data_IF_456531451328
#
_entry.id   IF_456531451328
#
_cell.length_a   1.000
_cell.length_b   1.000
_cell.length_c   1.000
_cell.angle_alpha   90.00
_cell.angle_beta   90.00
_cell.angle_gamma   90.00
#
_symmetry.space_group_name_H-M   'P 1'
#
loop_
_entity.id
_entity.type
_entity.pdbx_description
1 polymer ?
#
# COMPACT_ATOMS: atom_id res chain seq x y z
N UNK A 1 -30.95 -4.87 21.22
CA UNK A 1 -30.38 -3.72 21.04
C UNK A 1 -28.78 -3.91 20.23
N UNK A 2 -29.25 -3.62 18.67
CA UNK A 2 -28.27 -3.72 17.67
C UNK A 2 -27.39 -3.40 17.62
N UNK A 3 -25.93 -4.19 17.54
CA UNK A 3 -25.28 -3.91 17.11
C UNK A 3 -24.77 -3.31 15.94
N UNK A 4 -24.02 -2.45 15.50
CA UNK A 4 -23.79 -1.91 14.04
C UNK A 4 -22.07 -1.96 13.50
N UNK A 5 -21.45 -2.46 12.35
CA UNK A 5 -20.20 -2.67 11.97
C UNK A 5 -20.17 -1.78 11.53
N UNK A 6 -19.39 -0.92 11.60
CA UNK A 6 -18.95 -0.22 10.79
C UNK A 6 -17.51 -0.49 9.67
N UNK A 7 -17.92 -0.71 9.08
CA UNK A 7 -17.37 -1.07 7.66
C UNK A 7 -16.49 0.31 6.90
N UNK A 8 -14.88 0.46 6.80
CA UNK A 8 -14.07 1.39 6.61
C UNK A 8 -14.10 1.49 5.25
N UNK A 9 -14.67 2.64 4.88
CA UNK A 9 -15.00 3.08 3.19
C UNK A 9 -13.81 3.87 2.51
N UNK A 10 -12.94 3.28 1.73
CA UNK A 10 -12.42 3.88 0.64
C UNK A 10 -12.12 4.49 -0.08
N UNK A 11 -12.22 5.53 -0.60
CA UNK A 11 -12.91 6.53 -1.00
C UNK A 11 -11.89 6.38 -2.66
N UNK A 12 -12.42 6.00 -3.46
CA UNK A 12 -11.81 5.57 -4.76
C UNK A 12 -12.11 7.36 -5.54
N UNK A 13 -11.33 7.79 -6.30
CA UNK A 13 -11.71 9.50 -7.20
C UNK A 13 -11.86 8.91 -8.25
N UNK A 14 -13.39 8.15 -8.83
CA UNK A 14 -13.13 7.51 -10.22
C UNK A 14 -13.85 9.16 -11.19
N UNK A 15 -12.71 9.32 -12.09
CA UNK A 15 -13.30 9.62 -13.13
C UNK A 15 -13.09 8.94 -14.33
N UNK A 16 -14.50 8.68 -14.49
CA UNK A 16 -14.52 7.46 -15.66
C UNK A 16 -15.00 8.14 -16.89
N UNK A 17 -14.42 8.46 -17.96
CA UNK A 17 -15.04 8.62 -19.06
C UNK A 17 -15.70 7.60 -19.91
N UNK A 18 -16.97 7.90 -20.67
CA UNK A 18 -17.94 7.32 -21.64
C UNK A 18 -18.61 6.32 -21.17
N UNK A 19 -19.85 6.74 -20.83
CA UNK A 19 -21.17 6.02 -21.61
C UNK A 19 -22.01 4.35 -21.48
N UNK A 20 -23.15 4.68 -20.87
CA UNK A 20 -24.32 4.38 -21.18
C UNK A 20 -24.42 2.97 -21.15
N UNK A 21 -25.99 2.22 -19.95
CA UNK A 21 -27.04 1.29 -20.57
C UNK A 21 -26.47 0.14 -19.91
N UNK A 22 -26.53 -0.76 -18.57
CA UNK A 22 -27.75 -1.28 -17.94
C UNK A 22 -28.02 -1.15 -16.50
N UNK A 23 -29.15 -1.84 -16.54
CA UNK A 23 -29.73 -1.56 -15.05
C UNK A 23 -29.34 -2.42 -14.33
N UNK A 24 -29.38 -1.98 -12.79
CA UNK A 24 -28.77 -3.06 -11.65
C UNK A 24 -29.68 -3.75 -11.59
N UNK A 25 -29.72 -4.88 -11.42
CA UNK A 25 -30.03 -6.39 -10.88
C UNK A 25 -29.97 -6.18 -9.30
N UNK A 26 -31.24 -6.31 -8.57
CA UNK A 26 -30.98 -6.39 -6.75
C UNK A 26 -31.70 -8.44 -6.36
N UNK A 27 -30.30 -8.68 -5.66
CA UNK A 27 -30.53 -9.93 -4.89
C UNK A 27 -30.77 -9.65 -3.58
N UNK A 28 -32.01 -9.60 -3.08
CA UNK A 28 -32.06 -9.60 -1.76
C UNK A 28 -33.02 -10.93 -1.27
N UNK A 29 -32.31 -12.18 -0.52
CA UNK A 29 -33.28 -13.17 -0.08
C UNK A 29 -32.46 -13.38 1.22
N UNK A 30 -34.00 -12.90 2.31
CA UNK A 30 -33.49 -13.15 3.16
C UNK A 30 -34.10 -14.64 3.55
N UNK A 31 -33.31 -15.49 4.22
CA UNK A 31 -33.35 -16.80 4.59
C UNK A 31 -34.09 -16.96 6.16
N UNK A 32 -34.94 -16.93 6.71
CA UNK A 32 -35.83 -17.35 7.84
C UNK A 32 -35.50 -18.99 7.92
N UNK A 33 -34.74 -19.01 9.27
CA UNK A 33 -34.15 -20.65 9.53
C UNK A 33 -34.89 -21.15 10.60
N UNK A 34 -36.02 -21.80 10.48
CA UNK A 34 -36.90 -22.13 11.20
C UNK A 34 -38.27 -22.95 11.11
N UNK A 35 -38.13 -23.40 9.24
CA UNK A 35 -38.95 -24.22 8.94
C UNK A 35 -37.74 -25.66 8.80
N UNK A 36 -37.70 -26.78 9.09
CA UNK A 36 -37.50 -27.84 8.49
C UNK A 36 -37.91 -28.81 9.56
N UNK A 37 -38.79 -29.55 9.02
CA UNK A 37 -39.92 -30.57 9.23
C UNK A 37 -38.97 -31.77 9.18
N UNK A 38 -38.73 -32.86 10.17
CA UNK A 38 -37.95 -33.72 9.87
C UNK A 38 -39.21 -35.33 9.31
N UNK A 39 -39.39 -34.81 7.80
CA UNK A 39 -39.59 -36.19 7.50
C UNK A 39 -39.49 -35.87 5.59
N UNK A 40 -38.27 -36.61 5.06
CA UNK A 40 -38.24 -37.56 4.08
C UNK A 40 -37.18 -38.06 3.97
N UNK A 41 -37.13 -39.33 4.47
CA UNK A 41 -36.66 -40.51 3.72
C UNK A 41 -36.41 -41.07 2.22
N UNK A 42 -35.41 -41.54 1.74
CA UNK A 42 -35.49 -41.81 0.13
C UNK A 42 -35.86 -41.39 -0.88
N UNK A 43 -34.31 -40.73 -1.50
CA UNK A 43 -34.01 -40.40 -2.40
C UNK A 43 -32.88 -40.52 -3.43
N UNK A 44 -32.47 -40.60 -3.80
CA UNK A 44 -31.29 -40.65 -4.71
C UNK A 44 -30.87 -39.15 -4.71
N UNK A 45 -29.43 -38.94 -4.05
CA UNK A 45 -29.05 -37.66 -4.06
C UNK A 45 -28.39 -37.85 -5.70
N UNK A 46 -28.94 -37.17 -6.63
CA UNK A 46 -28.52 -36.71 -7.88
C UNK A 46 -27.35 -35.75 -7.52
N UNK A 47 -26.35 -35.33 -7.38
CA UNK A 47 -24.99 -34.70 -6.96
C UNK A 47 -25.75 -33.23 -7.86
N UNK A 48 -25.85 -32.27 -7.10
CA UNK A 48 -25.92 -31.12 -8.11
C UNK A 48 -24.84 -30.65 -8.84
N UNK A 49 -25.59 -31.09 -10.43
CA UNK A 49 -25.02 -30.16 -11.26
C UNK A 49 -23.80 -29.51 -11.00
N UNK A 50 -22.61 -28.87 -10.95
CA UNK A 50 -22.17 -27.48 -10.81
C UNK A 50 -22.03 -27.38 -11.82
N UNK A 51 -22.63 -26.00 -12.38
CA UNK A 51 -22.79 -24.93 -13.12
C UNK A 51 -21.32 -24.83 -14.10
N UNK A 52 -20.77 -25.50 -14.49
CA UNK A 52 -19.40 -25.58 -15.51
C UNK A 52 -19.57 -24.17 -15.85
N UNK A 53 -18.72 -22.92 -14.83
CA UNK A 53 -18.26 -22.11 -15.06
C UNK A 53 -17.62 -22.04 -16.69
N UNK A 54 -18.66 -21.25 -17.14
CA UNK A 54 -17.94 -20.87 -19.02
C UNK A 54 -16.96 -20.38 -18.73
N UNK A 55 -15.55 -20.80 -19.31
CA UNK A 55 -14.44 -20.26 -19.14
C UNK A 55 -14.46 -19.11 -19.54
N UNK A 56 -14.12 -18.21 -18.36
CA UNK A 56 -14.14 -16.08 -18.28
C UNK A 56 -12.92 -16.35 -19.52
N UNK A 57 -13.97 -15.45 -20.56
CA UNK A 57 -12.53 -14.80 -21.12
C UNK A 57 -11.28 -14.30 -21.00
N UNK A 58 -10.17 -15.02 -21.31
CA UNK A 58 -8.87 -14.85 -21.00
C UNK A 58 -8.81 -12.61 -21.15
N UNK A 59 -8.67 -12.66 -19.94
CA UNK A 59 -8.31 -11.23 -19.53
C UNK A 59 -6.91 -10.90 -20.65
N UNK A 60 -6.77 -9.69 -21.35
CA UNK A 60 -5.57 -9.67 -22.04
C UNK A 60 -4.53 -9.97 -21.28
N UNK A 61 -3.25 -10.45 -21.28
CA UNK A 61 -2.09 -10.61 -20.41
C UNK A 61 -1.26 -9.27 -20.62
N UNK A 62 -0.76 -8.79 -19.25
CA UNK A 62 -0.19 -8.13 -19.35
C UNK A 62 1.11 -8.10 -18.65
N UNK A 63 2.09 -7.43 -19.66
CA UNK A 63 3.66 -7.45 -19.81
C UNK A 63 4.13 -6.55 -18.70
N UNK A 64 4.76 -6.57 -17.79
CA UNK A 64 5.26 -5.87 -16.34
C UNK A 64 7.07 -5.89 -16.73
N UNK A 65 7.98 -5.16 -16.86
CA UNK A 65 9.21 -5.50 -16.47
C UNK A 65 9.11 -5.13 -15.02
N UNK A 66 10.22 -5.80 -13.92
CA UNK A 66 10.75 -5.80 -12.87
C UNK A 66 11.90 -5.66 -12.81
N UNK A 67 12.77 -4.36 -12.45
CA UNK A 67 14.15 -4.47 -12.38
C UNK A 67 14.40 -3.99 -11.10
N UNK A 68 15.21 -5.15 -10.24
CA UNK A 68 16.00 -5.45 -9.11
C UNK A 68 17.32 -5.68 -8.78
N UNK A 69 18.05 -5.61 -8.03
CA UNK A 69 19.42 -6.31 -7.71
C UNK A 69 19.36 -7.41 -7.40
N UNK A 70 18.37 -7.19 -6.19
CA UNK A 70 18.44 -8.79 -5.23
C UNK A 70 17.65 -9.40 -5.67
N UNK A 71 18.74 -10.93 -6.21
CA UNK A 71 17.70 -11.97 -7.14
C UNK A 71 16.60 -12.45 -6.34
N UNK A 72 16.71 -12.84 -4.96
CA UNK A 72 15.84 -13.48 -4.09
C UNK A 72 14.57 -12.31 -4.26
N UNK A 73 14.67 -11.28 -3.79
CA UNK A 73 13.58 -10.36 -3.81
C UNK A 73 12.88 -10.16 -4.92
N UNK A 74 13.50 -10.03 -5.90
CA UNK A 74 13.31 -10.20 -7.35
C UNK A 74 12.09 -11.78 -7.76
N UNK A 75 12.72 -13.04 -7.58
CA UNK A 75 12.30 -14.16 -7.59
C UNK A 75 10.90 -14.44 -6.49
N UNK A 76 10.89 -14.16 -5.09
CA UNK A 76 9.95 -14.21 -4.34
C UNK A 76 8.64 -13.41 -4.94
N UNK A 77 8.82 -11.94 -5.17
CA UNK A 77 7.58 -11.25 -5.48
C UNK A 77 7.24 -11.12 -7.25
N UNK A 78 8.16 -11.91 -7.98
CA UNK A 78 7.55 -12.58 -9.35
C UNK A 78 6.77 -13.41 -9.06
N UNK A 79 7.05 -14.68 -8.19
CA UNK A 79 6.35 -15.51 -7.93
C UNK A 79 4.73 -15.90 -7.17
N UNK A 80 5.38 -14.63 -6.42
CA UNK A 80 3.59 -14.20 -5.29
C UNK A 80 3.19 -13.25 -6.32
N UNK A 81 3.14 -12.63 -7.02
CA UNK A 81 2.69 -11.47 -8.88
C UNK A 81 1.79 -12.66 -8.99
N UNK A 82 2.34 -13.29 -9.64
CA UNK A 82 2.30 -14.25 -10.94
C UNK A 82 0.75 -15.27 -9.94
N UNK A 83 1.10 -15.45 -8.89
CA UNK A 83 0.24 -16.41 -7.73
C UNK A 83 -0.98 -16.15 -7.55
N UNK A 84 -1.38 -14.72 -7.21
CA UNK A 84 -1.98 -13.56 -6.78
C UNK A 84 -2.93 -13.85 -8.02
N UNK A 85 -2.48 -12.67 -9.10
CA UNK A 85 -2.91 -12.36 -10.26
C UNK A 85 -2.48 -13.39 -11.67
N UNK A 86 -2.79 -14.14 -12.52
CA UNK A 86 -1.58 -14.93 -13.75
C UNK A 86 -2.47 -13.72 -14.61
N UNK A 87 -2.83 -13.02 -14.95
CA UNK A 87 -2.63 -11.56 -15.99
C UNK A 87 -1.61 -11.28 -16.19
N UNK A 88 -0.52 -11.43 -15.01
CA UNK A 88 0.77 -10.79 -15.45
C UNK A 88 1.70 -11.49 -16.07
N UNK A 89 2.57 -10.90 -16.95
CA UNK A 89 3.47 -11.78 -17.53
C UNK A 89 4.75 -10.73 -17.21
N UNK A 90 6.03 -11.61 -16.13
CA UNK A 90 6.55 -10.64 -15.82
C UNK A 90 8.57 -10.66 -16.11
N UNK A 91 8.87 -9.72 -16.87
CA UNK A 91 9.88 -10.42 -17.42
C UNK A 91 10.75 -9.78 -16.33
N UNK A 92 12.13 -9.77 -15.67
CA UNK A 92 13.15 -9.25 -14.46
C UNK A 92 14.25 -9.41 -15.16
N UNK A 93 14.90 -8.14 -14.53
CA UNK A 93 16.12 -7.68 -15.12
C UNK A 93 16.81 -7.34 -13.41
N UNK A 94 18.33 -7.47 -13.80
CA UNK A 94 19.26 -7.04 -12.34
C UNK A 94 19.68 -5.59 -12.11
N UNK A 95 19.27 -5.34 -13.42
CA UNK A 95 19.91 -3.80 -13.37
C UNK A 95 19.12 -2.90 -14.34
N UNK A 96 18.91 -1.56 -14.23
CA UNK A 96 18.39 -0.76 -15.45
C UNK A 96 19.40 -0.72 -16.32
N UNK A 97 20.70 -0.90 -16.22
CA UNK A 97 21.51 -1.03 -17.21
C UNK A 97 21.47 -2.45 -18.39
N UNK A 98 20.93 -3.92 -17.96
CA UNK A 98 20.36 -4.60 -18.81
C UNK A 98 19.18 -4.44 -18.77
N UNK A 99 18.53 -3.27 -18.84
CA UNK A 99 16.72 -2.92 -19.61
C UNK A 99 16.78 -2.94 -21.49
N UNK A 100 16.53 -3.37 -22.08
CA UNK A 100 16.82 -3.57 -23.35
C UNK A 100 16.55 -2.15 -24.20
N UNK A 101 17.78 -1.68 -24.98
CA UNK A 101 17.55 -0.42 -25.21
C UNK A 101 16.48 -0.49 -26.77
N UNK A 102 16.56 -2.11 -27.36
CA UNK A 102 16.15 -2.27 -28.65
C UNK A 102 14.17 -2.39 -28.64
N UNK A 103 13.87 -1.18 -29.45
CA UNK A 103 12.08 -0.89 -29.87
C UNK A 103 11.28 -2.22 -29.34
N UNK A 104 11.66 -3.82 -29.05
CA UNK A 104 11.16 -4.82 -29.25
C UNK A 104 10.35 -5.15 -27.55
N UNK A 105 10.59 -3.89 -26.96
CA UNK A 105 10.12 -4.35 -25.52
C UNK A 105 9.02 -3.76 -25.30
N UNK A 106 7.71 -3.94 -25.76
CA UNK A 106 6.64 -2.95 -25.39
C UNK A 106 5.95 -4.10 -23.88
N UNK A 107 6.45 -3.31 -22.91
CA UNK A 107 5.63 -3.52 -21.64
C UNK A 107 4.83 -2.65 -21.44
N UNK A 108 3.40 -3.12 -21.05
CA UNK A 108 2.62 -2.24 -20.35
C UNK A 108 2.75 -1.72 -19.28
N UNK A 109 4.16 -2.41 -18.45
CA UNK A 109 4.40 -1.25 -16.99
C UNK A 109 5.36 -1.79 -16.38
N UNK A 110 6.63 -1.01 -16.06
CA UNK A 110 7.47 -0.56 -15.45
C UNK A 110 7.87 -0.67 -14.11
N UNK A 111 8.20 -1.87 -13.46
CA UNK A 111 8.77 -1.33 -11.67
C UNK A 111 10.34 -1.34 -11.89
N UNK A 112 10.78 -0.42 -11.25
CA UNK A 112 11.91 -0.10 -10.73
C UNK A 112 11.92 -0.04 -9.41
N UNK A 113 12.71 -1.18 -8.44
CA UNK A 113 13.31 -1.36 -7.25
C UNK A 113 14.02 -0.86 -6.70
N UNK A 114 14.56 0.25 -6.46
CA UNK A 114 15.62 1.17 -5.66
C UNK A 114 15.44 0.21 -4.21
N UNK A 115 16.56 -0.30 -4.03
CA UNK A 115 17.07 -1.17 -2.91
C UNK A 115 18.20 -0.12 -1.74
N UNK A 116 18.20 1.45 -2.37
CA UNK A 116 18.73 2.27 -1.42
C UNK A 116 18.50 2.45 -0.19
N UNK A 117 18.72 2.70 0.59
CA UNK A 117 18.23 2.83 1.88
C UNK A 117 17.97 4.22 2.46
N UNK A 118 18.34 5.25 2.06
CA UNK A 118 18.79 7.07 1.95
C UNK A 118 18.42 7.37 0.86
N UNK A 119 18.84 7.28 -0.09
CA UNK A 119 18.70 7.49 -1.68
C UNK A 119 18.07 6.95 -2.50
N UNK A 120 17.68 7.48 -3.83
CA UNK A 120 17.45 6.80 -5.19
C UNK A 120 18.58 7.49 -6.19
N UNK A 121 18.72 6.55 -6.86
CA UNK A 121 19.81 6.83 -7.93
C UNK A 121 19.44 7.66 -9.06
N UNK A 122 18.93 8.44 -8.75
CA UNK A 122 18.36 9.49 -9.90
C UNK A 122 19.17 9.64 -11.08
N UNK A 123 20.85 9.21 -11.16
CA UNK A 123 21.52 9.28 -12.61
C UNK A 123 20.57 8.24 -13.59
N UNK A 124 20.20 6.83 -12.70
CA UNK A 124 19.90 5.46 -13.06
C UNK A 124 18.38 5.61 -13.29
N UNK A 125 17.53 6.17 -12.89
CA UNK A 125 16.26 7.04 -13.06
C UNK A 125 16.19 7.49 -14.02
N UNK A 126 17.20 8.87 -14.14
CA UNK A 126 17.22 9.66 -15.27
C UNK A 126 17.22 8.62 -16.63
N UNK A 127 18.42 8.15 -16.51
CA UNK A 127 18.79 6.78 -18.02
C UNK A 127 17.46 6.11 -18.09
N UNK A 128 17.08 5.08 -17.21
CA UNK A 128 15.49 4.58 -17.64
C UNK A 128 14.74 5.04 -17.83
N UNK A 129 14.04 6.57 -17.66
CA UNK A 129 13.17 7.19 -18.26
C UNK A 129 13.46 7.46 -19.20
N UNK A 130 14.56 7.91 -19.97
CA UNK A 130 15.05 8.14 -21.48
C UNK A 130 14.59 7.31 -22.27
N UNK A 131 15.39 5.91 -21.25
CA UNK A 131 14.96 5.05 -22.50
C UNK A 131 13.39 4.33 -22.84
N UNK A 132 12.69 4.75 -21.92
CA UNK A 132 10.91 4.79 -21.60
C UNK A 132 10.57 4.67 -22.82
N UNK A 133 9.38 4.47 -23.86
CA UNK A 133 8.62 5.02 -24.28
C UNK A 133 7.68 6.24 -23.41
N UNK A 134 6.93 7.23 -23.60
CA UNK A 134 6.35 8.43 -23.21
C UNK A 134 5.39 7.64 -22.92
N UNK A 135 4.62 6.31 -22.72
CA UNK A 135 3.23 6.24 -22.69
C UNK A 135 3.71 4.65 -21.58
N UNK A 136 4.80 4.48 -21.50
CA UNK A 136 4.83 3.39 -20.41
C UNK A 136 4.76 4.12 -19.04
N UNK A 137 3.76 2.81 -18.50
CA UNK A 137 3.58 3.79 -16.99
C UNK A 137 4.96 3.27 -16.24
N UNK A 138 5.85 4.01 -15.50
CA UNK A 138 6.72 3.54 -14.86
C UNK A 138 6.74 3.44 -13.14
N UNK A 139 6.65 2.48 -12.11
CA UNK A 139 6.57 2.35 -10.78
C UNK A 139 7.62 2.45 -9.77
N UNK A 140 8.08 3.27 -9.08
CA UNK A 140 9.52 2.92 -8.61
C UNK A 140 8.41 2.40 -6.64
N UNK A 141 9.30 1.27 -6.62
CA UNK A 141 9.64 0.43 -5.53
C UNK A 141 10.68 0.96 -4.92
N UNK A 142 10.75 1.26 -3.55
CA UNK A 142 12.03 2.09 -2.83
C UNK A 142 11.81 2.02 -1.46
N UNK A 143 12.88 1.18 -1.07
CA UNK A 143 13.64 0.66 0.14
C UNK A 143 14.04 1.93 1.21
N UNK A 144 13.83 2.77 0.85
CA UNK A 144 14.55 4.06 1.33
C UNK A 144 13.20 4.68 2.65
N UNK A 145 14.52 5.48 3.77
CA UNK A 145 12.82 5.85 4.51
C UNK A 145 13.14 7.18 4.44
N UNK A 146 12.34 8.51 4.19
CA UNK A 146 12.87 9.62 4.60
C UNK A 146 13.05 10.32 3.48
N UNK A 147 12.61 10.11 2.16
CA UNK A 147 13.10 11.06 1.49
C UNK A 147 13.14 12.51 1.46
N UNK A 148 14.78 12.91 1.52
CA UNK A 148 14.61 14.63 1.46
C UNK A 148 13.63 15.59 0.22
N UNK A 149 13.50 16.07 0.46
CA UNK A 149 12.15 17.72 -0.42
C UNK A 149 13.23 17.66 -1.76
N UNK A 150 14.15 17.91 -1.57
CA UNK A 150 15.02 17.77 -3.17
C UNK A 150 15.18 16.45 -3.97
N UNK A 151 15.29 15.61 -3.03
CA UNK A 151 15.11 14.05 -3.81
C UNK A 151 13.96 14.05 -4.59
N UNK A 152 12.68 14.45 -3.60
CA UNK A 152 11.27 13.89 -4.20
C UNK A 152 10.78 14.60 -5.14
N UNK A 153 11.27 16.41 -5.01
CA UNK A 153 11.37 17.30 -6.03
C UNK A 153 12.37 16.67 -6.93
N UNK A 154 13.36 16.07 -7.60
CA UNK A 154 13.74 15.58 -8.39
C UNK A 154 13.21 14.69 -9.20
N UNK A 155 12.61 13.77 -8.45
CA UNK A 155 11.91 12.21 -8.72
C UNK A 155 10.48 12.68 -9.44
N UNK A 156 10.06 14.25 -8.92
CA UNK A 156 9.12 14.33 -9.31
C UNK A 156 8.73 14.81 -10.99
N UNK A 157 10.15 14.87 -11.12
CA UNK A 157 10.20 15.66 -13.13
C UNK A 157 10.36 14.95 -13.85
N UNK A 158 10.39 13.85 -13.10
CA UNK A 158 10.22 12.15 -14.09
C UNK A 158 8.47 11.89 -14.38
N UNK A 159 8.85 11.12 -15.12
CA UNK A 159 7.02 11.22 -15.92
C UNK A 159 7.12 9.43 -15.18
N UNK A 160 6.61 9.35 -13.58
CA UNK A 160 6.43 8.24 -13.15
C UNK A 160 4.80 8.06 -12.87
N UNK A 161 4.78 7.09 -12.98
CA UNK A 161 3.37 6.45 -12.74
C UNK A 161 2.86 6.40 -11.03
N UNK A 162 4.05 5.54 -10.34
CA UNK A 162 4.10 5.33 -9.36
C UNK A 162 5.09 5.45 -7.96
N UNK A 163 4.59 5.39 -6.95
CA UNK A 163 5.69 5.36 -6.13
C UNK A 163 5.20 5.07 -4.61
N UNK A 164 5.71 3.64 -4.29
CA UNK A 164 5.75 2.74 -2.89
C UNK A 164 6.77 2.71 -2.23
N UNK A 165 6.86 2.69 -1.05
CA UNK A 165 8.07 2.51 0.04
C UNK A 165 7.63 0.93 0.16
N UNK A 166 8.81 0.03 0.17
CA UNK A 166 8.50 -1.07 -0.16
C UNK A 166 8.46 -1.84 2.08
N UNK A 167 9.06 -1.02 2.86
CA UNK A 167 9.05 -1.50 3.86
C UNK A 167 7.66 -1.30 4.59
N UNK A 168 7.03 -0.42 4.06
CA UNK A 168 5.44 -0.01 4.84
C UNK A 168 4.59 -0.75 3.48
N UNK A 169 5.13 -1.34 2.49
CA UNK A 169 3.87 -1.24 1.50
C UNK A 169 3.40 -3.16 1.69
N UNK A 170 2.18 -3.56 2.03
CA UNK A 170 1.92 -5.04 1.63
C UNK A 170 1.55 -5.21 -0.06
N UNK A 171 1.89 -6.74 -0.18
CA UNK A 171 2.08 -7.55 -1.45
C UNK A 171 0.27 -6.99 -1.83
N UNK A 172 -0.62 -6.74 -1.04
CA UNK A 172 -2.03 -6.58 -1.77
C UNK A 172 -1.46 -4.95 -2.54
N UNK A 173 -1.43 -4.54 -1.73
CA UNK A 173 -1.23 -2.39 -2.09
C UNK A 173 -0.26 -2.75 -3.84
N UNK A 174 1.28 -3.55 -3.51
CA UNK A 174 1.83 -3.26 -4.67
C UNK A 174 1.14 -3.77 -5.70
N UNK A 175 0.61 -5.30 -5.73
CA UNK A 175 -0.57 -5.71 -7.13
C UNK A 175 -1.71 -4.58 -7.24
N UNK A 176 -2.13 -4.11 -6.10
CA UNK A 176 -3.27 -3.26 -7.16
C UNK A 176 -3.26 -1.86 -7.64
N UNK A 177 -1.87 -1.61 -7.23
CA UNK A 177 -0.81 -0.05 -7.87
C UNK A 177 -0.46 -0.69 -9.65
N UNK A 178 0.03 -1.96 -9.24
CA UNK A 178 0.68 -2.72 -10.53
C UNK A 178 -0.98 -2.65 -11.45
N UNK A 179 -1.54 -3.11 -11.25
CA UNK A 179 -2.76 -3.27 -11.96
C UNK A 179 -3.82 -1.77 -12.37
N UNK A 180 -3.33 -0.54 -11.52
CA UNK A 180 -4.13 0.84 -11.48
C UNK A 180 -3.04 1.48 -12.46
N UNK A 181 -1.56 1.07 -12.40
CA UNK A 181 -0.37 1.21 -13.46
C UNK A 181 -0.90 0.81 -14.54
N UNK A 182 -1.17 -0.25 -15.21
CA UNK A 182 -1.26 -1.17 -16.54
C UNK A 182 -2.68 -0.48 -16.74
N UNK A 183 -3.91 0.54 -15.81
CA UNK A 183 -4.96 1.32 -16.37
C UNK A 183 -4.44 2.20 -16.47
N UNK A 184 -3.48 3.20 -16.33
CA UNK A 184 -3.19 4.82 -16.82
C UNK A 184 -3.34 5.52 -15.56
N UNK A 185 -3.73 5.01 -13.92
CA UNK A 185 -3.77 5.46 -12.79
C UNK A 185 -2.28 5.91 -12.20
N UNK A 186 -2.38 7.13 -11.67
CA UNK A 186 -0.96 7.06 -10.88
C UNK A 186 -1.65 7.25 -9.05
N UNK A 187 -0.25 6.85 -8.59
CA UNK A 187 0.05 6.62 -7.28
C UNK A 187 0.95 7.09 -6.10
N UNK A 188 0.50 8.17 -5.71
CA UNK A 188 1.84 8.87 -5.27
C UNK A 188 1.61 8.96 -3.50
N UNK A 189 2.71 8.24 -2.67
CA UNK A 189 2.54 8.75 -1.43
C UNK A 189 2.32 10.28 -1.27
N UNK A 190 1.62 10.59 0.16
CA UNK A 190 0.81 11.89 0.37
C UNK A 190 2.03 13.23 0.79
N UNK A 191 3.38 12.62 1.54
CA UNK A 191 4.54 13.25 1.45
C UNK A 191 5.04 13.65 0.51
N UNK A 192 4.69 13.31 -0.72
CA UNK A 192 5.23 13.76 -1.78
C UNK A 192 4.72 15.10 -2.37
N UNK A 193 3.74 15.28 -2.09
CA UNK A 193 2.60 16.57 -1.91
C UNK A 193 2.77 17.52 -0.77
N UNK A 194 3.57 17.40 0.17
CA UNK A 194 3.91 18.42 1.66
C UNK A 194 4.66 19.89 0.90
N UNK A 195 5.46 19.36 0.00
CA UNK A 195 6.44 20.00 -0.51
C UNK A 195 5.82 21.08 -1.82
N UNK A 196 4.78 20.71 -2.30
CA UNK A 196 4.31 21.52 -3.34
C UNK A 196 3.13 22.71 -2.80
N UNK A 197 3.17 24.24 -3.00
CA UNK A 197 2.81 25.20 -2.88
C UNK A 197 1.03 24.82 -3.52
N UNK A 198 -0.11 24.84 -2.04
CA UNK A 198 -1.01 24.85 -2.44
C UNK A 198 -1.66 24.92 -4.19
N UNK A 199 -2.30 23.70 -4.59
CA UNK A 199 -3.32 23.14 -4.86
C UNK A 199 -4.42 23.00 -3.96
N UNK A 200 -4.97 23.99 -3.72
CA UNK A 200 -6.55 23.80 -3.40
C UNK A 200 -7.19 22.64 -3.46
N UNK A 201 -6.96 21.88 -3.23
CA UNK A 201 -7.67 20.60 -2.94
C UNK A 201 -8.02 20.42 -1.68
N UNK A 202 -9.74 20.95 -1.35
CA UNK A 202 -9.93 20.55 0.37
C UNK A 202 -9.60 19.53 0.97
N UNK A 203 -8.72 20.08 2.28
CA UNK A 203 -8.16 18.40 2.97
C UNK A 203 -9.64 17.77 3.27
N UNK A 204 -9.35 16.78 2.50
CA UNK A 204 -9.70 15.73 2.94
C UNK A 204 -8.87 15.08 4.19
N UNK A 205 -9.26 16.21 5.48
CA UNK A 205 -8.64 15.72 6.74
C UNK A 205 -8.78 14.28 6.84
N UNK A 206 -7.34 13.57 7.44
CA UNK A 206 -7.16 12.24 7.69
C UNK A 206 -7.67 12.97 9.27
N UNK A 207 -9.15 12.03 9.19
CA UNK A 207 -9.35 11.85 10.42
C UNK A 207 -8.39 12.10 11.46
N UNK A 208 -9.06 13.16 12.46
CA UNK A 208 -7.88 13.70 13.58
C UNK A 208 -7.25 12.19 14.49
N UNK A 209 -8.12 11.15 14.78
CA UNK A 209 -8.06 9.52 14.64
C UNK A 209 -6.16 8.94 14.36
N UNK A 210 -6.08 9.43 13.03
CA UNK A 210 -5.08 8.82 12.87
C UNK A 210 -3.49 10.19 12.88
N UNK A 211 -3.73 10.73 13.38
CA UNK A 211 -2.79 12.02 13.95
C UNK A 211 -2.41 11.57 15.23
N UNK A 212 -3.55 11.54 15.98
CA UNK A 212 -3.38 10.91 17.61
C UNK A 212 -2.57 9.60 17.95
N UNK A 213 -1.90 9.49 18.58
CA UNK A 213 -1.32 8.20 19.67
C UNK A 213 -2.62 7.94 20.09
N UNK A 214 -2.50 6.43 19.88
CA UNK A 214 -3.81 5.11 20.81
C UNK A 214 -2.89 5.13 21.76
N UNK A 215 -3.85 4.35 22.68
CA UNK A 215 -4.03 4.74 24.14
C UNK A 215 -2.72 3.73 24.39
N UNK A 216 -1.97 3.16 23.57
CA UNK A 216 -0.85 1.63 23.33
C UNK A 216 0.36 2.73 23.03
N UNK A 217 0.35 3.44 22.22
CA UNK A 217 1.56 4.51 21.64
C UNK A 217 1.81 5.31 22.73
N UNK A 218 0.69 5.84 23.42
CA UNK A 218 0.84 6.86 24.55
C UNK A 218 1.80 6.13 25.36
N UNK A 219 1.49 5.29 25.81
CA UNK A 219 2.18 4.48 27.05
C UNK A 219 4.08 3.81 26.30
N UNK A 220 4.16 3.43 25.18
CA UNK A 220 5.12 3.61 24.41
C UNK A 220 6.07 4.48 24.70
N UNK A 221 5.56 5.79 23.99
CA UNK A 221 5.89 7.27 23.80
C UNK A 221 6.69 7.49 25.31
N UNK A 222 5.85 7.14 26.76
CA UNK A 222 6.33 7.50 27.96
C UNK A 222 7.10 6.69 28.02
N UNK A 223 7.72 5.29 27.80
CA UNK A 223 8.81 4.62 28.08
C UNK A 223 10.12 5.07 26.77
N UNK A 224 9.64 5.48 25.84
CA UNK A 224 10.41 6.48 25.22
C UNK A 224 11.55 7.48 25.62
N UNK A 225 10.42 8.72 26.57
CA UNK A 225 10.95 9.61 26.80
C UNK A 225 11.81 9.63 28.17
N UNK A 226 11.81 8.12 28.94
CA UNK A 226 12.30 8.05 29.74
C UNK A 226 13.85 6.82 29.01
N UNK A 227 13.88 7.01 27.79
CA UNK A 227 15.21 6.16 27.50
C UNK A 227 15.20 4.48 27.50
N UNK A 228 14.18 4.11 27.64
CA UNK A 228 14.14 2.62 27.95
C UNK A 228 14.63 1.77 26.70
N UNK A 229 15.46 1.19 26.23
CA UNK A 229 15.74 0.09 25.32
C UNK A 229 14.30 -0.56 24.51
N UNK A 230 13.69 -0.67 23.21
CA UNK A 230 13.05 -1.68 22.98
C UNK A 230 12.99 -2.91 23.58
N UNK A 231 13.54 -3.69 24.02
CA UNK A 231 13.38 -5.10 24.68
C UNK A 231 12.79 -4.62 26.63
N UNK A 232 12.97 -3.56 26.94
CA UNK A 232 12.64 -3.25 28.34
C UNK A 232 11.39 -2.85 27.63
N UNK A 233 11.06 -2.36 26.41
CA UNK A 233 9.40 -1.85 26.61
C UNK A 233 8.90 -3.13 26.39
N UNK A 234 9.56 -3.88 25.78
CA UNK A 234 8.54 -5.10 25.43
C UNK A 234 7.92 -5.81 26.38
N UNK A 235 9.21 -6.10 27.41
CA UNK A 235 9.18 -6.63 28.94
C UNK A 235 8.28 -5.85 29.48
N UNK A 236 8.10 -4.54 29.80
CA UNK A 236 7.08 -3.55 30.39
C UNK A 236 6.12 -3.46 30.02
N UNK A 237 5.40 -3.63 28.73
CA UNK A 237 4.14 -3.82 28.01
C UNK A 237 3.99 -5.05 27.86
N UNK A 238 4.02 -6.28 28.23
CA UNK A 238 4.09 -7.55 27.72
C UNK A 238 3.47 -7.76 26.24
N UNK A 239 4.64 -6.81 25.30
CA UNK A 239 4.74 -7.42 24.11
C UNK A 239 6.09 -8.03 23.55
N UNK A 240 6.01 -8.31 22.70
CA UNK A 240 7.04 -9.13 21.39
C UNK A 240 8.46 -8.41 21.78
N UNK A 241 9.41 -8.54 20.90
CA UNK A 241 10.48 -7.56 20.85
C UNK A 241 10.07 -6.63 19.92
N UNK A 242 9.48 -7.37 18.83
CA UNK A 242 9.16 -7.39 17.19
C UNK A 242 8.05 -6.08 17.30
N UNK A 243 7.04 -6.45 17.93
CA UNK A 243 5.81 -5.76 18.33
C UNK A 243 6.19 -4.32 18.89
N UNK A 244 7.23 -4.26 19.75
CA UNK A 244 7.59 -3.16 20.08
C UNK A 244 8.25 -2.14 19.34
N UNK A 245 9.80 -2.90 18.73
CA UNK A 245 10.03 -2.27 17.32
C UNK A 245 9.10 -1.27 16.63
N UNK A 246 7.67 -2.05 16.17
CA UNK A 246 6.70 -1.50 15.27
C UNK A 246 5.93 -0.44 15.90
N UNK A 247 5.68 -0.53 17.11
CA UNK A 247 5.02 0.71 17.66
C UNK A 247 5.58 1.66 17.76
N UNK A 248 7.03 1.80 18.12
CA UNK A 248 8.17 2.69 18.64
C UNK A 248 8.62 3.19 16.74
N UNK A 249 8.05 2.77 15.94
CA UNK A 249 8.27 3.52 14.34
C UNK A 249 7.14 3.58 14.40
N UNK A 250 6.04 3.55 14.53
CA UNK A 250 4.58 4.08 14.25
C UNK A 250 4.64 5.51 15.33
N UNK A 251 4.83 5.61 16.73
CA UNK A 251 5.35 6.66 17.57
C UNK A 251 6.22 7.91 16.68
N UNK A 252 7.00 7.40 16.53
CA UNK A 252 8.50 8.44 15.75
C UNK A 252 7.42 8.77 14.69
N UNK A 253 6.84 8.16 13.69
CA UNK A 253 6.17 8.60 12.41
C UNK A 253 5.15 9.44 12.72
N UNK A 254 4.19 9.41 13.51
CA UNK A 254 2.87 10.31 14.57
C UNK A 254 3.81 11.50 14.76
N UNK A 255 4.57 11.18 15.47
CA UNK A 255 5.79 12.92 16.17
C UNK A 255 6.80 13.60 15.05
N UNK A 256 6.30 12.57 13.45
CA UNK A 256 7.54 13.16 12.75
C UNK A 256 8.88 13.17 13.32
N UNK A 257 8.85 12.37 14.10
CA UNK A 257 10.58 12.23 14.09
C UNK A 257 11.27 11.34 13.79
N UNK A 258 12.34 11.59 13.05
CA UNK A 258 13.44 10.40 12.28
C UNK A 258 14.09 10.13 13.25
N UNK A 259 14.67 10.29 14.64
CA UNK A 259 15.24 9.55 15.71
C UNK A 259 14.75 9.77 16.77
N UNK A 260 15.06 8.81 17.79
CA UNK A 260 14.18 8.21 19.14
C UNK A 260 14.26 9.47 20.35
N UNK A 261 15.59 10.23 20.04
CA UNK A 261 15.94 11.42 20.66
C UNK A 261 15.11 12.75 20.12
N UNK A 262 14.83 12.80 19.37
CA UNK A 262 13.94 13.99 18.80
C UNK A 262 12.30 13.32 19.10
N UNK A 263 11.94 11.91 18.84
CA UNK A 263 10.61 11.60 19.18
C UNK A 263 10.70 11.94 20.98
N UNK A 264 11.22 11.70 21.63
CA UNK A 264 11.26 12.20 23.36
C UNK A 264 11.56 13.79 23.63
N UNK A 265 11.70 14.69 22.55
CA UNK A 265 12.49 15.83 22.14
C UNK A 265 10.71 16.39 22.56
N UNK A 266 10.18 15.95 20.94
CA UNK A 266 8.79 16.12 20.23
C UNK A 266 7.24 15.78 21.02
N UNK A 267 7.48 14.83 21.79
CA UNK A 267 6.68 14.33 22.83
C UNK A 267 6.06 15.60 24.03
N UNK A 268 6.91 16.36 24.57
CA UNK A 268 6.60 17.56 25.18
C UNK A 268 5.50 18.44 24.65
N UNK A 269 5.72 18.59 23.57
CA UNK A 269 4.91 19.84 22.64
C UNK A 269 3.59 19.25 22.24
N UNK A 270 3.57 17.80 21.87
CA UNK A 270 2.55 16.62 21.41
C UNK A 270 1.54 16.41 23.03
N UNK A 271 2.18 16.29 23.68
CA UNK A 271 1.39 16.48 24.89
C UNK A 271 0.70 17.33 25.41
N UNK A 272 1.47 18.91 25.54
CA UNK A 272 0.93 20.00 26.36
C UNK A 272 -0.30 20.57 25.16
N UNK A 273 -0.36 20.09 23.79
CA UNK A 273 -0.97 20.43 22.42
C UNK A 273 -2.55 19.51 22.46
N UNK A 274 -2.15 18.37 24.10
CA UNK A 274 -3.65 17.49 23.34
C UNK A 274 -3.80 17.05 25.72
N UNK A 275 -3.50 18.09 26.26
CA UNK A 275 -3.66 18.10 27.44
C UNK A 275 -4.53 18.40 27.60
N UNK A 276 -5.46 19.07 27.15
CA UNK A 276 -7.10 19.12 27.10
C UNK A 276 -8.46 17.68 26.91
N UNK A 277 -7.85 17.23 26.27
CA UNK A 277 -8.23 15.78 25.93
C UNK A 277 -8.23 14.38 26.76
N UNK A 278 -7.66 14.60 27.82
CA UNK A 278 -7.60 13.40 28.40
C UNK A 278 -7.82 13.58 29.86
N UNK A 279 -8.69 13.49 30.41
CA UNK A 279 -8.89 13.09 31.83
C UNK A 279 -10.36 12.16 31.69
N UNK A 280 -9.89 10.96 32.30
CA UNK A 280 -10.59 9.50 32.49
C UNK A 280 -11.26 9.96 33.40
N UNK A 281 -12.96 9.84 33.38
CA UNK A 281 -13.57 9.80 34.52
C UNK A 281 -13.22 7.82 35.01
#
# INVERSE_FOLDING_TARGET
MTRAKFVSTVVLILRCPITRRSKPLHWTTKMDINQLDSSIAGDEFDAPQIPTAEPIHHAASLSICWIAAVSLTRTCLTELILHVDPRFSITTFDSAQHFPTEKQSNFDLVVYHSQATHTINLAELTALTLSLPASTPLIILSDATDLSPDVVAEILKHSISGFLYSRDTSIKILISSLAFGTSGGTFMPRDFFASGSAVKAAPLEEPVERRLLTPRELEVLSLIRQGKPNKLIAHTLNLSASTAKIHVRNVMRKLGATNRTQAAFRSLSYLRNNSDCHTPV
#
